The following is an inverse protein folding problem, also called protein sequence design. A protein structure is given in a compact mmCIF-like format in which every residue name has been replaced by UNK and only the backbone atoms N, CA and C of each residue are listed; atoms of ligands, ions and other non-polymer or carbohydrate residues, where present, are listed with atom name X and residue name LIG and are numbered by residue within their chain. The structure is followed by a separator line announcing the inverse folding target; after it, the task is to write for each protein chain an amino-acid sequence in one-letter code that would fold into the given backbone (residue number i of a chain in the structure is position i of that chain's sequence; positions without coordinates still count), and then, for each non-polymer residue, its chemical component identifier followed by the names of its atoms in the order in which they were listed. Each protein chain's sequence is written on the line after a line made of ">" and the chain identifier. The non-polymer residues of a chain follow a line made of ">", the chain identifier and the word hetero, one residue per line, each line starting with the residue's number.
data_IF_915629057807
#
_entry.id   IF_915629057807
#
_cell.length_a   1.000
_cell.length_b   1.000
_cell.length_c   1.000
_cell.angle_alpha   90.00
_cell.angle_beta   90.00
_cell.angle_gamma   90.00
#
_symmetry.space_group_name_H-M   'P 1'
#
loop_
_entity.id
_entity.type
_entity.pdbx_description
1 polymer ?
#
# COMPACT_ATOMS: atom_id res chain seq x y z
N UNK A 1 -9.58 5.96 18.15
CA UNK A 1 -10.20 5.91 19.13
C UNK A 1 -11.70 5.32 19.00
N UNK A 2 -12.28 5.83 17.57
CA UNK A 2 -13.99 5.01 16.96
C UNK A 2 -13.88 4.00 17.04
N UNK A 3 -12.98 3.37 16.53
CA UNK A 3 -13.28 1.98 16.18
C UNK A 3 -13.17 0.89 17.48
N UNK A 4 -12.69 1.76 18.79
CA UNK A 4 -12.62 1.11 19.67
C UNK A 4 -13.77 1.16 20.62
N UNK A 5 -14.77 2.02 20.11
CA UNK A 5 -16.48 1.78 20.62
C UNK A 5 -17.13 1.59 19.41
N UNK A 6 -16.63 0.85 18.81
CA UNK A 6 -17.61 -0.49 17.74
C UNK A 6 -18.18 0.79 16.35
N UNK A 7 -17.10 1.74 16.41
CA UNK A 7 -17.98 2.45 15.16
C UNK A 7 -17.72 1.80 13.88
N UNK A 8 -18.39 1.77 12.69
CA UNK A 8 -18.04 1.33 11.54
C UNK A 8 -18.09 2.49 10.42
N UNK A 9 -17.64 2.61 8.91
CA UNK A 9 -17.74 3.78 8.45
C UNK A 9 -17.74 2.73 7.03
N UNK A 10 -18.62 3.10 6.15
CA UNK A 10 -18.90 2.33 4.51
C UNK A 10 -18.01 3.13 3.61
N UNK A 11 -16.89 4.13 3.54
CA UNK A 11 -16.18 4.62 3.06
C UNK A 11 -15.00 5.23 3.63
N UNK A 12 -13.79 5.54 2.94
CA UNK A 12 -12.64 5.90 3.26
C UNK A 12 -12.91 7.61 3.52
N UNK A 13 -13.70 7.98 2.77
CA UNK A 13 -14.42 9.68 3.07
C UNK A 13 -14.88 9.95 4.80
N UNK A 14 -15.93 8.44 4.34
CA UNK A 14 -16.51 9.30 6.00
C UNK A 14 -15.90 8.48 7.64
N UNK A 15 -15.10 7.64 7.27
CA UNK A 15 -13.67 7.58 7.89
C UNK A 15 -12.47 8.80 8.02
N UNK A 16 -12.17 9.43 7.27
CA UNK A 16 -11.47 10.85 7.21
C UNK A 16 -12.26 11.72 8.17
N UNK A 17 -13.35 12.10 7.78
CA UNK A 17 -14.01 13.07 8.18
C UNK A 17 -14.21 12.78 9.47
N UNK A 18 -14.41 11.72 9.87
CA UNK A 18 -14.84 11.57 11.90
C UNK A 18 -13.36 11.46 12.24
N UNK A 19 -12.07 11.72 11.65
CA UNK A 19 -11.02 11.45 12.15
C UNK A 19 -10.86 13.14 12.52
N UNK A 20 -10.78 13.68 11.16
CA UNK A 20 -10.07 15.39 11.06
C UNK A 20 -11.35 16.16 10.45
N UNK A 21 -12.17 15.90 10.50
CA UNK A 21 -13.51 16.79 10.18
C UNK A 21 -13.40 17.17 8.50
N UNK A 22 -13.73 17.94 7.87
CA UNK A 22 -13.46 18.71 6.76
C UNK A 22 -12.41 18.74 6.04
N UNK A 23 -11.13 19.30 7.42
CA UNK A 23 -9.76 19.48 7.19
C UNK A 23 -9.21 18.05 6.34
N UNK A 24 -9.45 17.09 6.88
CA UNK A 24 -9.11 15.75 5.99
C UNK A 24 -9.73 15.66 4.73
N UNK A 25 -10.98 15.46 4.31
CA UNK A 25 -11.67 15.59 2.76
C UNK A 25 -10.79 16.79 2.00
N UNK A 26 -10.46 17.86 3.06
CA UNK A 26 -10.33 18.80 2.03
C UNK A 26 -8.79 18.08 1.32
N UNK A 27 -7.44 17.69 2.40
CA UNK A 27 -6.44 17.34 1.56
C UNK A 27 -6.69 15.98 0.81
N UNK A 28 -7.71 15.60 0.78
CA UNK A 28 -7.98 14.57 -1.18
C UNK A 28 -8.07 15.21 -1.58
N UNK A 29 -8.57 16.44 -2.02
CA UNK A 29 -9.28 17.66 -3.07
C UNK A 29 -7.89 18.37 -3.24
N UNK A 30 -6.92 18.75 -3.04
CA UNK A 30 -5.75 19.41 -2.95
C UNK A 30 -4.16 18.62 -2.91
N UNK A 31 -3.23 19.00 -3.39
CA UNK A 31 -1.71 18.49 -3.13
C UNK A 31 -0.86 19.03 -1.90
N UNK A 32 -0.39 18.27 -1.76
CA UNK A 32 0.67 18.54 -0.57
C UNK A 32 1.11 20.04 -0.57
N UNK A 33 2.06 20.07 -1.98
CA UNK A 33 2.23 21.13 -2.46
C UNK A 33 1.47 22.43 -1.95
N UNK A 34 0.04 22.49 -2.34
CA UNK A 34 -1.02 23.50 -1.85
C UNK A 34 -1.27 23.84 -0.64
N UNK A 35 -0.95 22.50 0.14
CA UNK A 35 -1.43 22.37 1.38
C UNK A 35 -0.50 23.27 2.03
N UNK A 36 0.63 22.75 2.11
CA UNK A 36 1.86 23.19 2.44
C UNK A 36 2.25 24.98 2.25
N UNK A 37 2.43 25.06 0.92
CA UNK A 37 2.34 26.60 0.44
C UNK A 37 0.84 27.66 1.73
N UNK A 38 -0.37 26.87 1.94
CA UNK A 38 -0.94 27.69 2.50
C UNK A 38 -0.69 27.33 4.37
N UNK A 39 0.10 26.69 4.65
CA UNK A 39 0.69 26.77 5.81
C UNK A 39 2.22 27.32 5.66
N UNK A 40 2.05 28.05 5.05
CA UNK A 40 3.63 28.86 4.82
C UNK A 40 4.86 28.59 5.02
N UNK A 41 5.33 27.45 4.44
CA UNK A 41 6.11 26.81 4.03
C UNK A 41 6.69 27.10 2.33
N UNK A 42 8.31 27.21 2.23
CA UNK A 42 8.44 27.57 0.93
C UNK A 42 8.51 26.68 0.02
N UNK A 43 8.64 27.46 -0.97
CA UNK A 43 8.38 26.49 -2.63
C UNK A 43 9.95 25.68 -2.30
N UNK A 44 11.38 26.35 -1.65
CA UNK A 44 12.74 25.74 -1.66
C UNK A 44 12.51 24.43 -0.71
N UNK A 45 11.32 24.43 0.37
CA UNK A 45 11.40 23.61 1.39
C UNK A 45 10.19 22.33 0.83
N UNK A 46 9.42 22.73 -0.15
CA UNK A 46 8.72 21.46 -0.86
C UNK A 46 9.66 20.75 -1.92
N UNK A 47 10.24 21.84 -2.23
CA UNK A 47 10.58 21.07 -3.58
C UNK A 47 11.78 20.11 -3.01
N UNK A 48 12.59 20.31 -1.93
CA UNK A 48 14.05 19.86 -1.56
C UNK A 48 14.12 18.66 -0.47
N UNK A 49 12.72 19.30 0.73
CA UNK A 49 12.71 18.18 1.90
C UNK A 49 11.63 17.37 1.12
N UNK A 50 10.14 18.05 0.82
CA UNK A 50 9.16 17.16 0.75
C UNK A 50 8.86 16.24 -0.01
N UNK A 51 9.16 16.46 -1.52
CA UNK A 51 9.16 16.15 -2.85
C UNK A 51 10.20 14.58 -2.54
N UNK A 52 11.44 15.11 -2.41
CA UNK A 52 12.23 13.50 -2.13
C UNK A 52 11.60 12.61 -1.07
N UNK A 53 10.90 13.13 0.05
CA UNK A 53 10.02 12.07 0.89
C UNK A 53 8.92 11.31 0.18
N UNK A 54 8.30 12.23 -0.67
CA UNK A 54 7.05 11.26 -1.46
C UNK A 54 7.77 10.87 -2.89
N UNK A 55 8.99 11.16 -3.24
CA UNK A 55 9.53 10.13 -3.85
C UNK A 55 10.22 8.53 -3.08
N UNK A 56 10.55 8.75 -2.23
CA UNK A 56 11.12 7.28 -1.79
C UNK A 56 9.53 6.67 -0.87
N UNK A 57 8.87 7.07 -0.83
CA UNK A 57 7.37 6.57 -0.52
C UNK A 57 6.50 5.80 -1.46
N UNK A 58 6.24 7.24 -2.41
CA UNK A 58 5.21 7.02 -2.97
C UNK A 58 5.21 7.46 -4.73
N UNK A 59 6.47 7.53 -5.05
CA UNK A 59 7.24 7.50 -6.28
C UNK A 59 6.54 8.90 -7.29
N UNK A 60 6.15 9.87 -6.45
CA UNK A 60 5.24 10.67 -7.09
C UNK A 60 6.26 12.11 -6.60
N UNK A 61 5.64 13.28 -6.75
CA UNK A 61 5.86 14.58 -6.21
C UNK A 61 5.48 15.70 -5.57
N UNK A 62 5.50 16.08 -4.90
CA UNK A 62 4.36 16.70 -4.39
C UNK A 62 3.17 17.74 -4.56
N UNK A 63 2.83 16.56 -5.96
CA UNK A 63 1.57 16.61 -7.00
C UNK A 63 0.63 15.92 -5.79
N UNK A 64 1.19 14.94 -5.10
CA UNK A 64 -0.14 14.17 -4.83
C UNK A 64 -1.25 14.65 -3.72
N UNK A 65 -2.01 14.24 -3.08
CA UNK A 65 -3.12 14.34 -2.51
C UNK A 65 -2.19 15.19 -1.26
N UNK A 66 -2.75 15.86 -0.60
CA UNK A 66 -2.31 16.55 0.93
C UNK A 66 -2.65 15.24 1.77
N UNK A 67 -3.47 14.23 2.05
CA UNK A 67 -3.79 13.80 2.96
C UNK A 67 -2.48 12.35 2.58
N UNK A 68 -1.96 11.85 1.66
CA UNK A 68 -1.24 10.84 0.83
C UNK A 68 0.12 11.78 1.76
N UNK A 69 0.53 12.70 0.78
CA UNK A 69 1.24 13.63 1.66
C UNK A 69 1.26 13.68 2.93
N UNK A 70 0.64 13.96 3.78
CA UNK A 70 0.31 13.82 5.48
C UNK A 70 1.08 12.23 5.78
N UNK A 71 0.48 11.56 5.73
CA UNK A 71 1.07 9.90 5.89
C UNK A 71 2.32 9.54 5.31
N UNK A 72 2.88 9.94 4.20
CA UNK A 72 4.47 10.30 3.73
C UNK A 72 5.45 10.93 4.53
N UNK A 73 4.87 12.36 5.07
CA UNK A 73 5.81 12.71 6.02
C UNK A 73 5.83 12.58 7.46
N UNK A 74 4.91 11.79 7.92
CA UNK A 74 4.61 10.98 8.96
C UNK A 74 6.04 9.50 9.08
N UNK A 75 6.21 8.92 8.01
CA UNK A 75 6.83 7.84 7.89
C UNK A 75 8.43 8.72 7.45
N UNK A 76 8.68 9.55 7.73
CA UNK A 76 9.97 10.17 7.36
C UNK A 76 10.05 11.16 9.03
N UNK A 77 9.37 10.93 9.56
CA UNK A 77 9.83 11.32 11.45
C UNK A 77 10.18 10.60 12.28
N UNK A 78 10.36 10.78 13.22
CA UNK A 78 11.45 9.58 14.35
C UNK A 78 10.30 8.87 15.24
N UNK A 79 10.93 7.76 15.62
CA UNK A 79 9.73 7.08 16.70
C UNK A 79 9.42 6.18 15.92
N UNK A 80 10.10 6.22 14.64
CA UNK A 80 9.43 4.38 13.91
C UNK A 80 10.21 3.06 14.81
N UNK A 81 9.36 2.35 14.53
CA UNK A 81 9.14 0.75 14.97
C UNK A 81 9.60 -0.58 13.41
N UNK A 82 10.58 -1.21 13.93
CA UNK A 82 10.42 -2.52 13.08
C UNK A 82 10.63 -3.81 14.25
N UNK A 83 10.09 -4.73 13.02
CA UNK A 83 9.92 -6.42 13.99
C UNK A 83 11.34 -6.79 14.43
N UNK A 84 12.00 -7.02 15.15
CA UNK A 84 13.27 -8.01 15.25
C UNK A 84 12.84 -8.98 14.62
N UNK A 85 13.54 -9.69 13.84
CA UNK A 85 13.75 -10.85 12.46
C UNK A 85 12.61 -10.01 11.41
N UNK A 86 12.56 -8.98 11.08
CA UNK A 86 11.96 -8.19 10.09
C UNK A 86 10.29 -8.14 9.53
N UNK A 87 10.02 -7.41 9.51
CA UNK A 87 8.58 -6.93 8.94
C UNK A 87 7.91 -7.94 8.24
N UNK A 88 8.62 -8.92 7.19
CA UNK A 88 8.02 -9.99 7.29
C UNK A 88 6.90 -10.93 8.16
N UNK A 89 7.51 -10.77 9.49
CA UNK A 89 6.85 -11.49 10.19
C UNK A 89 5.45 -11.10 10.81
N UNK A 90 5.32 -9.65 10.55
CA UNK A 90 3.71 -9.23 10.46
C UNK A 90 2.54 -10.25 10.18
N UNK A 91 3.16 -10.50 8.68
CA UNK A 91 1.81 -11.49 8.29
C UNK A 91 2.06 -12.63 8.78
N UNK A 92 2.69 -13.40 8.50
CA UNK A 92 2.86 -14.89 8.97
C UNK A 92 2.48 -15.12 10.07
N UNK A 93 2.87 -13.75 11.52
CA UNK A 93 2.11 -13.54 12.98
C UNK A 93 0.35 -13.65 12.70
N UNK A 94 0.08 -12.71 12.20
CA UNK A 94 -1.60 -12.43 12.11
C UNK A 94 -2.02 -13.61 11.36
N UNK A 95 -1.30 -14.54 10.69
CA UNK A 95 -1.73 -15.77 9.91
C UNK A 95 -2.08 -17.16 11.29
N UNK A 96 -0.75 -16.48 11.62
CA UNK A 96 -0.95 -18.04 12.49
C UNK A 96 -1.97 -17.51 13.98
N UNK A 97 -1.97 -16.15 14.49
CA UNK A 97 -2.77 -15.78 15.56
C UNK A 97 -4.51 -15.95 15.23
N UNK A 98 -4.51 -15.25 14.06
CA UNK A 98 -6.14 -15.19 13.33
C UNK A 98 -6.77 -17.25 13.53
N UNK A 99 -5.53 -18.13 13.32
CA UNK A 99 -6.34 -19.78 13.20
C UNK A 99 -7.21 -19.53 11.45
N UNK A 100 -6.69 -18.62 10.48
CA UNK A 100 -7.80 -19.07 9.79
C UNK A 100 -6.97 -20.34 8.79
N UNK A 101 -8.11 -20.70 8.18
CA UNK A 101 -7.34 -21.59 6.85
C UNK A 101 -6.71 -20.95 6.22
N UNK A 102 -5.88 -20.82 5.46
CA UNK A 102 -5.07 -20.43 4.44
C UNK A 102 -5.20 -21.82 3.11
N UNK A 103 -5.59 -20.95 1.93
CA UNK A 103 -6.06 -21.38 0.98
C UNK A 103 -4.97 -21.09 -0.18
N UNK A 104 -4.19 -21.76 -0.58
CA UNK A 104 -2.91 -21.10 -1.35
C UNK A 104 -3.86 -21.35 -2.95
N UNK A 105 -4.56 -20.32 -3.50
CA UNK A 105 -4.80 -20.37 -4.54
C UNK A 105 -4.99 -19.25 -5.06
N UNK A 106 -5.07 -18.57 -6.92
CA UNK A 106 -5.96 -17.41 -6.93
C UNK A 106 -7.43 -17.42 -7.53
N UNK A 107 -7.81 -16.33 -6.82
CA UNK A 107 -9.59 -16.50 -6.81
C UNK A 107 -9.48 -15.91 -8.51
N UNK A 108 -10.25 -16.37 -8.69
CA UNK A 108 -10.79 -16.18 -10.80
C UNK A 108 -11.92 -15.54 -10.70
N UNK A 109 -13.49 -16.02 -10.01
CA UNK A 109 -14.40 -15.55 -10.43
C UNK A 109 -15.42 -15.45 -8.85
N UNK A 110 -16.11 -14.66 -8.68
CA UNK A 110 -17.22 -14.46 -7.60
C UNK A 110 -18.06 -14.15 -8.03
N UNK A 111 -19.64 -15.45 -7.30
CA UNK A 111 -20.64 -15.33 -8.56
C UNK A 111 -21.81 -14.87 -7.29
N UNK A 112 -22.47 -14.04 -7.02
CA UNK A 112 -23.46 -14.24 -6.12
C UNK A 112 -24.60 -15.19 -6.28
N UNK A 113 -24.97 -15.71 -4.68
CA UNK A 113 -25.98 -17.01 -5.52
C UNK A 113 -27.35 -16.92 -4.38
N UNK A 114 -28.73 -17.01 -4.54
CA UNK A 114 -29.53 -16.80 -3.77
C UNK A 114 -29.95 -18.09 -3.22
N UNK A 115 -30.18 -18.25 -2.14
CA UNK A 115 -30.93 -19.97 -2.12
C UNK A 115 -31.78 -19.83 -0.93
N UNK A 116 -32.71 -20.49 -0.75
CA UNK A 116 -33.50 -20.72 0.22
C UNK A 116 -33.08 -20.73 1.74
N UNK A 117 -33.64 -20.20 2.55
CA UNK A 117 -33.06 -20.41 3.73
C UNK A 117 -33.98 -21.44 4.97
N UNK A 118 -33.71 -22.28 4.47
CA UNK A 118 -34.27 -23.99 4.95
C UNK A 118 -35.83 -23.91 5.02
N UNK A 119 -36.11 -24.61 5.88
CA UNK A 119 -37.63 -24.58 6.30
C UNK A 119 -38.65 -23.48 6.71
N UNK A 120 -37.67 -22.28 7.28
CA UNK A 120 -38.11 -20.95 7.81
C UNK A 120 -38.53 -20.22 6.99
N UNK A 121 -38.80 -20.68 6.07
CA UNK A 121 -39.22 -19.02 4.79
C UNK A 121 -37.90 -17.75 4.99
N UNK A 122 -37.63 -17.24 3.52
CA UNK A 122 -36.93 -16.81 3.29
C UNK A 122 -35.50 -16.50 2.51
N UNK A 123 -34.90 -15.81 1.74
CA UNK A 123 -33.68 -15.74 0.88
C UNK A 123 -32.71 -15.99 1.49
N UNK A 124 -31.28 -16.28 1.25
CA UNK A 124 -30.11 -15.87 2.04
C UNK A 124 -28.99 -15.57 0.79
N UNK A 125 -28.14 -14.84 0.73
CA UNK A 125 -27.06 -14.53 -0.80
C UNK A 125 -26.13 -15.20 -0.03
N UNK A 126 -25.43 -15.57 -0.69
CA UNK A 126 -24.11 -16.66 -0.88
C UNK A 126 -23.05 -16.55 -1.61
N UNK A 127 -21.72 -16.58 -1.23
CA UNK A 127 -21.09 -16.13 -2.77
C UNK A 127 -20.61 -17.59 -2.81
N UNK A 128 -20.17 -18.07 -3.98
CA UNK A 128 -19.50 -19.02 -4.57
C UNK A 128 -18.03 -18.17 -5.34
N UNK A 129 -17.24 -18.62 -4.63
CA UNK A 129 -15.78 -18.36 -4.80
C UNK A 129 -14.95 -19.34 -5.75
N UNK A 130 -14.74 -19.00 -6.70
CA UNK A 130 -13.82 -20.11 -7.76
C UNK A 130 -12.61 -19.48 -7.73
N UNK A 131 -11.43 -20.63 -7.80
CA UNK A 131 -10.03 -20.03 -7.18
C UNK A 131 -9.32 -21.67 -8.28
N UNK A 132 -8.27 -21.21 -8.53
CA UNK A 132 -7.19 -21.75 -9.38
C UNK A 132 -6.00 -22.56 -7.89
N UNK A 133 -6.16 -23.28 -7.54
CA UNK A 133 -4.95 -23.70 -6.87
C UNK A 133 -4.25 -25.12 -7.03
N UNK A 134 -3.12 -25.67 -6.31
CA UNK A 134 -1.89 -26.64 -6.51
C UNK A 134 -2.62 -27.74 -7.19
N UNK A 135 -3.71 -28.03 -6.76
CA UNK A 135 -5.23 -29.16 -7.19
C UNK A 135 -6.02 -28.67 -7.72
N UNK A 136 -5.72 -28.15 -9.09
CA UNK A 136 -6.97 -27.33 -9.51
C UNK A 136 -7.76 -26.24 -9.30
N UNK A 137 -8.63 -26.02 -10.47
CA UNK A 137 -9.92 -25.17 -10.02
C UNK A 137 -11.03 -25.56 -9.23
N UNK A 138 -11.36 -25.53 -8.01
CA UNK A 138 -11.90 -25.69 -7.69
C UNK A 138 -12.93 -24.05 -6.64
N UNK A 139 -14.19 -24.48 -6.30
CA UNK A 139 -15.14 -23.32 -5.79
C UNK A 139 -15.37 -23.41 -4.11
N UNK A 140 -15.31 -22.58 -3.50
CA UNK A 140 -16.33 -22.72 -2.29
C UNK A 140 -17.29 -21.88 -2.15
N UNK A 141 -18.13 -21.99 -1.02
CA UNK A 141 -19.76 -20.99 -0.47
C UNK A 141 -19.46 -20.19 0.28
N UNK A 142 -19.29 -18.77 0.75
CA UNK A 142 -19.51 -18.01 1.60
C UNK A 142 -20.64 -17.36 2.06
N UNK A 143 -20.94 -16.99 3.47
CA UNK A 143 -21.75 -15.95 3.89
C UNK A 143 -21.20 -14.55 3.24
N UNK A 144 -20.02 -13.92 3.84
CA UNK A 144 -19.29 -13.20 3.66
C UNK A 144 -18.02 -13.04 2.80
N UNK A 145 -17.95 -12.36 2.51
CA UNK A 145 -16.34 -11.77 1.82
C UNK A 145 -15.57 -10.45 1.81
N UNK A 146 -14.16 -10.52 2.64
CA UNK A 146 -13.36 -9.56 2.66
C UNK A 146 -12.40 -9.52 1.64
N UNK A 147 -12.42 -8.25 0.74
CA UNK A 147 -11.83 -8.16 -0.01
C UNK A 147 -10.37 -7.47 -0.07
N UNK A 148 -9.53 -8.14 -0.06
CA UNK A 148 -8.20 -7.60 0.30
C UNK A 148 -6.81 -7.59 -0.19
N UNK A 149 -7.23 -7.73 -1.93
CA UNK A 149 -6.93 -7.02 -2.83
C UNK A 149 -7.31 -6.47 -4.27
N UNK A 150 -6.55 -5.20 -4.23
CA UNK A 150 -6.88 -3.93 -5.50
C UNK A 150 -7.72 -4.56 -6.49
N UNK A 151 -8.95 -4.10 -6.72
CA UNK A 151 -9.73 -4.80 -8.16
C UNK A 151 -9.45 -4.13 -9.21
N UNK A 152 -8.75 -3.26 -9.78
CA UNK A 152 -8.39 -2.92 -11.18
C UNK A 152 -7.97 -4.28 -11.75
N UNK A 153 -8.80 -4.32 -13.00
CA UNK A 153 -8.82 -5.34 -13.80
C UNK A 153 -7.56 -6.08 -14.29
N UNK A 154 -6.56 -4.81 -14.26
CA UNK A 154 -5.09 -5.57 -14.59
C UNK A 154 -4.22 -6.08 -13.43
N UNK A 155 -5.06 -6.31 -12.38
CA UNK A 155 -4.27 -6.61 -11.22
C UNK A 155 -4.44 -7.95 -10.74
N UNK A 156 -6.07 -7.93 -10.16
CA UNK A 156 -6.83 -8.91 -9.89
C UNK A 156 -7.41 -9.86 -10.78
N UNK A 157 -7.75 -9.49 -11.86
CA UNK A 157 -8.30 -10.20 -13.14
C UNK A 157 -9.33 -11.25 -12.53
N UNK A 158 -10.42 -10.87 -11.65
CA UNK A 158 -11.30 -11.16 -10.90
C UNK A 158 -12.88 -11.31 -11.18
N UNK A 159 -13.34 -11.75 -12.20
CA UNK A 159 -14.37 -11.74 -12.74
C UNK A 159 -15.61 -12.14 -11.80
N UNK A 160 -16.43 -10.99 -11.56
CA UNK A 160 -17.90 -10.83 -10.82
C UNK A 160 -18.93 -11.09 -11.58
N UNK A 161 -20.05 -12.35 -10.88
CA UNK A 161 -21.03 -12.37 -11.69
C UNK A 161 -22.13 -12.83 -10.83
N UNK A 162 -23.48 -12.28 -11.85
CA UNK A 162 -25.05 -11.97 -11.06
C UNK A 162 -24.93 -11.05 -9.96
N UNK A 163 -24.57 -10.31 -10.06
CA UNK A 163 -24.11 -9.19 -9.23
C UNK A 163 -25.35 -7.94 -9.86
N UNK A 164 -26.11 -7.93 -8.60
CA UNK A 164 -27.13 -6.63 -8.76
C UNK A 164 -27.35 -5.47 -8.02
N UNK A 165 -26.71 -4.14 -7.84
CA UNK A 165 -25.95 -4.23 -8.45
C UNK A 165 -24.76 -4.29 -8.87
N UNK A 166 -24.28 -4.59 -10.36
CA UNK A 166 -22.96 -4.66 -10.52
C UNK A 166 -21.45 -3.80 -9.67
N UNK A 167 -20.84 -4.56 -9.51
CA UNK A 167 -19.46 -4.57 -8.76
C UNK A 167 -18.81 -3.28 -9.53
N UNK A 168 -18.77 -2.33 -9.15
CA UNK A 168 -17.90 -1.07 -9.72
C UNK A 168 -16.64 -1.70 -10.29
N UNK A 169 -16.45 -0.84 -11.51
CA UNK A 169 -14.98 -1.25 -12.13
C UNK A 169 -13.83 -0.25 -11.39
N UNK A 170 -12.66 -0.27 -11.05
CA UNK A 170 -11.62 0.69 -10.83
C UNK A 170 -10.83 0.80 -12.05
N UNK A 171 -10.40 1.90 -12.70
CA UNK A 171 -9.47 2.35 -14.02
C UNK A 171 -8.76 3.16 -13.55
N UNK A 172 -8.34 3.56 -12.47
CA UNK A 172 -6.94 4.46 -12.16
C UNK A 172 -5.67 3.65 -11.85
N UNK A 173 -5.14 4.15 -12.45
CA UNK A 173 -3.34 3.44 -12.79
C UNK A 173 -3.09 3.51 -11.17
N UNK A 174 -1.99 2.08 -11.27
CA UNK A 174 -1.32 1.80 -9.82
C UNK A 174 0.29 2.12 -10.24
N UNK A 175 1.10 3.00 -9.56
CA UNK A 175 2.59 3.17 -9.46
C UNK A 175 3.36 1.70 -9.45
N UNK A 176 3.87 1.43 -10.51
CA UNK A 176 4.99 0.29 -10.41
C UNK A 176 6.33 0.99 -9.78
N UNK A 177 6.83 -0.29 -8.95
CA UNK A 177 8.10 0.64 -8.13
C UNK A 177 8.95 -0.54 -8.51
N UNK A 178 10.03 -0.28 -8.40
CA UNK A 178 11.40 -1.39 -8.41
C UNK A 178 11.98 -1.14 -6.85
N UNK A 179 12.40 -1.95 -6.09
CA UNK A 179 13.48 -2.37 -5.28
C UNK A 179 14.54 -3.37 -5.53
N UNK A 180 16.20 -2.64 -6.21
CA UNK A 180 16.99 -3.45 -5.92
C UNK A 180 18.00 -3.46 -4.62
N UNK A 181 18.25 -4.84 -4.61
CA UNK A 181 18.96 -4.38 -3.44
C UNK A 181 20.42 -5.14 -3.52
N UNK A 182 21.45 -4.24 -3.13
CA UNK A 182 22.74 -4.62 -3.78
C UNK A 182 23.82 -4.65 -3.20
N UNK A 183 24.51 -6.07 -2.49
CA UNK A 183 25.23 -5.81 -1.72
C UNK A 183 26.67 -5.49 -2.13
N UNK A 184 27.30 -4.50 -1.63
CA UNK A 184 28.44 -4.01 -2.75
C UNK A 184 29.00 -2.25 -2.31
N UNK A 185 29.73 -1.59 -2.88
CA UNK A 185 30.13 -0.25 -2.46
C UNK A 185 30.06 0.54 -3.32
N UNK A 186 29.79 1.69 -3.07
CA UNK A 186 28.83 2.64 -3.34
C UNK A 186 29.98 3.63 -4.62
N UNK A 187 30.09 3.74 -5.51
CA UNK A 187 30.69 4.67 -6.81
C UNK A 187 30.84 6.16 -5.95
N UNK A 188 31.24 6.44 -4.90
CA UNK A 188 31.57 7.72 -4.07
C UNK A 188 31.53 8.94 -5.62
N UNK A 189 32.28 8.35 -6.48
CA UNK A 189 32.76 9.76 -7.54
C UNK A 189 31.31 10.43 -8.25
N UNK A 190 30.25 9.07 -8.93
CA UNK A 190 29.30 9.52 -9.22
C UNK A 190 28.68 10.36 -8.37
N UNK A 191 28.41 10.45 -7.16
CA UNK A 191 27.89 11.85 -6.33
C UNK A 191 28.62 12.34 -5.79
N UNK A 192 29.62 12.42 -7.27
CA UNK A 192 30.40 13.78 -6.93
C UNK A 192 32.33 13.99 -5.68
N UNK A 193 32.18 12.99 -4.92
CA UNK A 193 33.41 12.41 -4.05
C UNK A 193 34.37 12.63 -5.12
N UNK A 194 35.36 13.12 -4.75
CA UNK A 194 37.23 13.01 -5.22
C UNK A 194 37.59 11.83 -4.60
N UNK A 195 37.53 11.52 -3.07
CA UNK A 195 38.04 10.28 -2.19
C UNK A 195 37.06 9.78 -1.60
N UNK A 196 37.01 8.15 -1.83
CA UNK A 196 35.79 7.21 -1.49
C UNK A 196 35.69 7.20 0.20
N UNK A 197 37.05 7.46 1.26
CA UNK A 197 37.03 7.27 1.85
C UNK A 197 35.87 8.64 3.19
N UNK A 198 36.11 9.69 1.84
CA UNK A 198 35.08 11.21 2.83
C UNK A 198 33.32 10.14 2.17
N UNK A 199 33.16 9.57 1.53
CA UNK A 199 31.34 8.86 1.83
C UNK A 199 30.53 8.46 2.67
N UNK A 200 29.96 9.28 3.23
CA UNK A 200 29.32 8.83 4.96
C UNK A 200 27.64 8.63 4.25
N UNK A 201 27.29 9.20 3.58
CA UNK A 201 25.85 9.09 3.60
C UNK A 201 25.65 7.86 3.42
N UNK A 202 24.26 7.63 4.88
CA UNK A 202 23.55 6.20 4.73
C UNK A 202 22.02 6.18 3.58
N UNK A 203 21.61 7.38 3.14
CA UNK A 203 20.13 7.48 2.39
C UNK A 203 20.57 8.68 1.50
N UNK A 204 20.58 8.82 0.75
CA UNK A 204 20.19 9.83 -1.52
C UNK A 204 18.91 9.93 -1.44
N UNK A 205 18.13 10.82 -1.38
CA UNK A 205 16.48 10.93 -1.87
C UNK A 205 16.53 11.69 -3.15
N UNK A 206 16.17 12.04 -4.11
CA UNK A 206 15.94 12.87 -4.99
C UNK A 206 15.14 13.78 -5.26
N UNK A 207 15.13 14.56 -6.03
CA UNK A 207 14.43 15.75 -5.87
C UNK A 207 13.55 15.33 -7.37
N UNK A 208 12.44 16.12 -8.25
CA UNK A 208 11.66 15.84 -9.49
C UNK A 208 12.42 16.36 -10.42
N UNK A 209 12.83 15.53 -10.97
CA UNK A 209 13.61 15.00 -12.09
C UNK A 209 13.39 14.38 -13.19
N UNK A 210 12.88 14.22 -14.40
CA UNK A 210 12.64 13.58 -15.59
C UNK A 210 14.01 12.30 -16.20
N UNK A 211 14.92 13.27 -15.62
CA UNK A 211 16.12 12.81 -16.28
C UNK A 211 16.86 11.60 -15.44
N UNK A 212 16.14 11.39 -14.00
CA UNK A 212 16.61 10.95 -12.81
C UNK A 212 16.45 9.27 -13.06
N UNK A 213 17.23 7.81 -13.27
CA UNK A 213 16.54 6.86 -13.15
C UNK A 213 16.31 6.44 -11.58
N UNK A 214 16.65 6.92 -11.07
CA UNK A 214 16.20 6.71 -9.40
C UNK A 214 15.69 7.69 -8.80
N UNK A 215 14.56 7.05 -7.52
CA UNK A 215 13.93 7.85 -6.53
C UNK A 215 15.13 8.01 -5.19
N UNK A 216 15.45 6.91 -4.98
CA UNK A 216 16.34 7.23 -3.99
C UNK A 216 17.07 5.58 -3.61
N UNK A 217 18.40 5.92 -3.03
CA UNK A 217 19.48 5.08 -2.18
C UNK A 217 19.51 4.77 -0.83
N UNK A 218 19.45 3.87 -0.13
CA UNK A 218 19.35 3.57 1.61
C UNK A 218 20.41 2.31 1.53
N UNK A 219 20.93 2.39 2.82
CA UNK A 219 21.73 1.01 3.14
C UNK A 219 20.61 0.82 3.91
N UNK A 220 20.29 -0.67 4.01
CA UNK A 220 19.71 -1.18 4.92
C UNK A 220 20.19 -1.89 5.75
N UNK A 221 19.51 -1.82 7.27
CA UNK A 221 19.70 -2.12 8.31
C UNK A 221 19.73 -3.98 8.41
N UNK A 222 20.35 -5.10 9.35
CA UNK A 222 20.11 -6.32 9.81
C UNK A 222 19.16 -6.62 10.32
N UNK A 223 18.36 -7.35 10.14
CA UNK A 223 16.67 -7.80 10.84
C UNK A 223 17.32 -8.01 12.06
N UNK A 224 18.15 -9.13 12.46
CA UNK A 224 18.49 -9.64 13.89
C UNK A 224 19.35 -8.39 14.62
N UNK A 225 20.20 -6.95 13.78
CA UNK A 225 20.90 -6.36 14.82
C UNK A 225 22.53 -6.83 14.50
N UNK A 226 23.08 -6.40 14.71
CA UNK A 226 24.75 -6.44 15.28
C UNK A 226 25.55 -5.85 14.02
N UNK A 227 26.79 -5.74 14.37
CA UNK A 227 27.48 -5.00 13.31
C UNK A 227 27.95 -5.86 12.25
N UNK A 228 27.85 -5.77 11.15
CA UNK A 228 28.35 -6.56 9.96
C UNK A 228 29.64 -6.13 9.18
N UNK A 229 30.43 -6.95 9.33
CA UNK A 229 31.70 -7.44 9.01
C UNK A 229 31.76 -6.91 7.30
N UNK A 230 31.20 -6.28 6.71
CA UNK A 230 31.26 -6.68 5.18
C UNK A 230 30.73 -4.99 4.56
N UNK A 231 30.29 -5.03 3.36
CA UNK A 231 29.90 -4.39 2.42
C UNK A 231 28.97 -3.81 3.16
N UNK A 232 28.20 -2.75 3.17
CA UNK A 232 26.53 -2.00 3.03
C UNK A 232 25.65 -3.63 2.35
N UNK A 233 24.43 -3.54 2.06
CA UNK A 233 23.34 -3.88 1.68
C UNK A 233 23.10 -2.47 1.43
N UNK A 234 22.16 -1.90 -0.49
CA UNK A 234 22.20 -0.64 -0.40
C UNK A 234 20.33 -1.31 -0.87
N UNK A 235 19.49 -0.19 -0.94
CA UNK A 235 18.51 -0.67 -1.72
C UNK A 235 18.10 0.59 -1.92
N UNK A 236 18.09 0.68 -3.72
CA UNK A 236 17.82 1.45 -4.83
C UNK A 236 16.13 1.47 -5.23
N UNK A 237 15.47 2.37 -5.14
CA UNK A 237 14.51 2.42 -5.49
C UNK A 237 14.22 3.26 -7.01
N UNK A 238 13.61 2.59 -7.66
CA UNK A 238 13.65 3.33 -8.93
C UNK A 238 12.04 3.01 -9.89
N UNK A 239 11.93 3.48 -11.26
CA UNK A 239 10.71 3.18 -11.65
C UNK A 239 10.71 1.72 -12.41
N UNK A 240 11.87 1.25 -13.29
CA UNK A 240 11.96 0.57 -13.83
C UNK A 240 13.30 -0.65 -12.71
N UNK A 241 12.96 -1.32 -13.66
CA UNK A 241 14.90 -2.65 -13.21
C UNK A 241 15.85 -1.76 -13.87
N UNK A 242 16.93 -1.31 -12.82
CA UNK A 242 18.25 -0.96 -13.10
C UNK A 242 19.12 -1.50 -14.22
N UNK A 243 19.69 -1.12 -15.35
CA UNK A 243 20.39 -1.32 -16.40
C UNK A 243 21.83 -1.87 -16.00
N UNK A 244 22.63 -3.05 -16.17
CA UNK A 244 23.72 -3.09 -16.04
C UNK A 244 24.88 -1.63 -15.99
N UNK A 245 24.59 -0.68 -16.83
CA UNK A 245 25.48 0.64 -16.65
C UNK A 245 25.12 1.02 -15.73
N UNK A 246 23.56 1.18 -15.79
CA UNK A 246 22.91 2.25 -14.60
C UNK A 246 23.64 1.25 -12.92
N UNK A 247 23.61 0.02 -12.90
CA UNK A 247 24.23 -0.43 -11.73
C UNK A 247 25.60 0.00 -11.24
N UNK A 248 26.71 -0.37 -12.34
CA UNK A 248 28.08 0.33 -12.74
C UNK A 248 28.51 1.71 -12.30
N UNK A 249 27.48 2.47 -12.94
CA UNK A 249 27.43 4.20 -12.62
C UNK A 249 27.53 4.12 -10.95
N UNK A 250 26.21 3.61 -10.38
CA UNK A 250 25.72 3.47 -9.07
C UNK A 250 26.83 2.91 -7.80
N UNK A 251 27.53 1.59 -8.50
CA UNK A 251 28.83 0.98 -7.64
C UNK A 251 29.92 0.49 -8.03
N UNK A 252 30.61 0.47 -7.62
CA UNK A 252 32.14 0.54 -8.21
C UNK A 252 32.57 -0.66 -7.85
N UNK A 253 31.67 -1.73 -6.82
CA UNK A 253 32.15 -3.65 -6.60
C UNK A 253 30.97 -3.57 -5.87
N UNK A 254 30.07 -4.74 -6.98
CA UNK A 254 29.04 -5.49 -5.75
C UNK A 254 29.01 -7.33 -6.17
N UNK A 255 29.01 -8.19 -5.45
CA UNK A 255 28.51 -9.19 -5.59
C UNK A 255 27.15 -9.96 -5.79
N UNK A 256 26.47 -9.30 -5.06
CA UNK A 256 25.17 -9.78 -5.31
C UNK A 256 23.89 -8.57 -5.87
N UNK A 257 23.01 -8.85 -6.59
CA UNK A 257 21.74 -7.92 -6.84
C UNK A 257 20.81 -8.72 -7.02
N UNK A 258 20.07 -8.28 -6.42
CA UNK A 258 18.50 -8.91 -5.87
C UNK A 258 17.09 -7.86 -6.03
N UNK A 259 16.29 -8.23 -7.41
CA UNK A 259 15.52 -6.91 -7.76
C UNK A 259 13.89 -7.22 -7.34
N UNK A 260 13.35 -6.65 -6.73
CA UNK A 260 11.78 -6.84 -6.54
C UNK A 260 10.80 -6.23 -7.43
N UNK A 261 10.22 -6.20 -8.79
CA UNK A 261 9.45 -5.12 -8.78
C UNK A 261 7.79 -5.50 -8.78
N UNK A 262 6.95 -4.47 -8.28
CA UNK A 262 5.35 -5.09 -7.84
C UNK A 262 4.47 -3.21 -8.14
N UNK A 263 3.56 -3.34 -8.25
CA UNK A 263 2.20 -2.34 -8.23
C UNK A 263 2.36 -2.10 -6.56
N UNK A 264 2.85 -0.96 -6.29
CA UNK A 264 2.84 -0.39 -5.08
C UNK A 264 1.10 -0.27 -4.36
N UNK A 265 0.80 1.04 -4.48
CA UNK A 265 0.07 2.06 -4.49
C UNK A 265 -0.56 2.40 -5.84
N UNK A 266 -2.40 2.72 -5.30
CA UNK A 266 -2.77 3.89 -6.56
C UNK A 266 -2.09 4.67 -7.26
N UNK A 267 -2.45 5.66 -8.03
CA UNK A 267 -1.91 7.04 -8.35
C UNK A 267 -2.57 7.61 -8.01
N UNK A 268 -2.08 8.65 -7.19
CA UNK A 268 -2.71 9.98 -6.38
C UNK A 268 -2.90 11.31 -7.69
N UNK A 269 -4.37 11.81 -7.84
CA UNK A 269 -4.30 13.04 -8.34
C UNK A 269 -5.60 13.67 -7.89
N UNK A 270 -5.41 14.83 -7.09
CA UNK A 270 -6.25 15.29 -6.81
C UNK A 270 -7.06 16.34 -8.01
N UNK A 271 -8.94 16.35 -7.95
CA UNK A 271 -9.61 15.65 -6.89
C UNK A 271 -9.29 14.10 -6.15
N UNK A 272 -9.37 13.45 -5.20
CA UNK A 272 -9.25 11.98 -5.34
C UNK A 272 -10.84 11.49 -4.47
N UNK A 273 -11.21 10.20 -5.26
CA UNK A 273 -12.35 9.53 -4.32
C UNK A 273 -11.92 8.47 -4.39
N UNK A 274 -12.29 7.89 -3.90
CA UNK A 274 -11.88 6.39 -3.04
C UNK A 274 -13.24 5.94 -3.25
N UNK A 275 -12.83 4.32 -3.38
CA UNK A 275 -13.62 3.42 -3.57
C UNK A 275 -14.27 3.17 -2.06
N UNK A 276 -15.89 2.67 -1.47
CA UNK A 276 -16.56 2.69 -1.11
C UNK A 276 -15.74 1.28 0.11
N UNK A 277 -16.07 1.39 0.78
CA UNK A 277 -16.02 0.04 1.86
C UNK A 277 -16.60 -1.10 1.83
N UNK A 278 -18.08 -0.86 1.71
CA UNK A 278 -18.85 -1.80 1.13
C UNK A 278 -19.47 -2.19 -0.34
N UNK A 279 -19.05 -3.25 -0.82
CA UNK A 279 -19.52 -3.63 -2.62
C UNK A 279 -20.82 -4.00 -2.66
N UNK A 280 -21.11 -4.29 -1.57
CA UNK A 280 -22.10 -5.39 -1.84
C UNK A 280 -22.83 -6.09 -0.35
N UNK A 281 -24.00 -6.42 -0.29
CA UNK A 281 -24.77 -6.88 0.88
C UNK A 281 -23.67 -8.06 1.42
N UNK A 282 -22.94 -7.89 2.49
CA UNK A 282 -22.06 -8.75 3.11
C UNK A 282 -20.64 -8.93 2.70
N UNK A 283 -20.16 -7.86 1.54
CA UNK A 283 -19.23 -7.80 0.81
C UNK A 283 -18.50 -6.75 0.99
N UNK A 284 -17.48 -6.38 1.61
CA UNK A 284 -16.42 -5.48 2.08
C UNK A 284 -15.09 -5.49 1.06
N UNK A 285 -15.22 -4.02 0.98
CA UNK A 285 -13.23 -3.88 0.29
C UNK A 285 -12.12 -3.61 1.22
N UNK A 286 -11.44 -4.20 1.76
CA UNK A 286 -10.43 -3.99 2.72
C UNK A 286 -9.45 -2.57 1.90
N UNK A 287 -9.11 -2.77 0.67
CA UNK A 287 -8.06 -2.05 0.14
C UNK A 287 -8.35 -0.44 -0.44
N UNK A 288 -9.74 -0.49 -0.37
CA UNK A 288 -10.58 0.91 -0.71
C UNK A 288 -9.44 2.01 0.20
N UNK A 289 -8.93 1.81 1.64
CA UNK A 289 -8.19 2.79 2.16
C UNK A 289 -6.61 2.80 1.35
N UNK A 290 -6.36 2.43 0.37
CA UNK A 290 -5.27 2.60 -0.57
C UNK A 290 -5.25 3.57 -1.31
N UNK A 291 -6.45 4.39 -1.55
CA UNK A 291 -6.89 5.73 -2.09
C UNK A 291 -6.89 6.97 -1.63
N UNK A 292 -7.31 6.72 -0.40
CA UNK A 292 -6.81 7.62 0.92
C UNK A 292 -5.40 7.78 0.58
N UNK A 293 -4.59 6.84 1.75
CA UNK A 293 -3.55 6.47 1.64
C UNK A 293 -3.13 5.14 1.76
N UNK A 294 -1.63 4.58 1.08
CA UNK A 294 -1.50 3.25 1.18
C UNK A 294 0.07 3.39 2.54
N UNK A 295 -0.40 2.53 3.28
CA UNK A 295 0.84 2.12 4.11
C UNK A 295 0.23 0.88 5.02
N UNK A 296 0.78 -0.36 5.52
CA UNK A 296 0.57 -0.71 6.40
C UNK A 296 -0.39 -1.02 7.69
N UNK A 297 0.07 0.46 7.98
CA UNK A 297 -1.00 0.79 9.21
C UNK A 297 -2.26 1.56 8.69
N UNK A 298 -2.61 1.77 7.42
CA UNK A 298 -3.67 2.32 6.67
C UNK A 298 -4.71 1.07 6.33
N UNK A 299 -3.90 0.03 5.60
CA UNK A 299 -4.63 -1.50 5.88
C UNK A 299 -4.80 -2.01 7.48
N UNK A 300 -4.20 -1.89 8.44
CA UNK A 300 -4.98 -2.46 9.33
C UNK A 300 -6.12 -1.51 10.10
N UNK A 301 -6.04 -0.17 10.09
CA UNK A 301 -7.23 0.51 10.08
C UNK A 301 -8.64 0.04 9.13
N UNK A 302 -8.34 0.10 7.98
CA UNK A 302 -9.44 -0.63 7.29
C UNK A 302 -9.64 -2.48 7.78
N UNK A 303 -8.91 -2.94 7.51
CA UNK A 303 -8.92 -4.49 7.88
C UNK A 303 -10.16 -4.64 9.18
N UNK A 304 -9.49 -3.70 10.43
CA UNK A 304 -10.19 -3.37 11.32
C UNK A 304 -11.76 -2.84 11.26
N UNK A 305 -11.52 -2.03 10.37
CA UNK A 305 -13.05 -1.29 10.04
C UNK A 305 -14.21 -2.66 9.40
N UNK A 306 -13.46 -3.17 8.71
CA UNK A 306 -13.86 -4.46 7.72
C UNK A 306 -14.70 -5.15 8.28
N UNK A 307 -14.24 -5.85 9.33
CA UNK A 307 -14.10 -6.35 10.70
C UNK A 307 -15.34 -6.12 11.23
N UNK A 308 -15.37 -4.90 11.56
CA UNK A 308 -16.86 -4.09 12.72
C UNK A 308 -18.07 -4.19 11.48
N UNK A 309 -17.98 -4.12 10.27
CA UNK A 309 -18.91 -4.15 8.96
C UNK A 309 -19.71 -5.23 9.04
N UNK A 310 -19.04 -6.05 9.24
CA UNK A 310 -18.79 -7.70 9.02
C UNK A 310 -19.87 -7.78 10.22
N UNK A 311 -19.47 -7.75 11.64
CA UNK A 311 -19.68 -8.28 12.47
C UNK A 311 -21.36 -7.37 12.88
N UNK A 312 -21.58 -5.88 12.69
CA UNK A 312 -22.66 -5.36 12.56
C UNK A 312 -23.68 -5.78 11.57
N UNK A 313 -23.55 -5.85 10.64
CA UNK A 313 -24.18 -6.46 9.36
C UNK A 313 -25.04 -8.02 9.92
N UNK A 314 -23.91 -9.52 10.47
CA UNK A 314 -24.12 -10.30 10.97
C UNK A 314 -25.27 -10.11 11.82
N UNK A 315 -25.26 -9.18 13.17
CA UNK A 315 -25.84 -9.02 14.59
C UNK A 315 -27.05 -8.29 14.07
N UNK A 316 -27.32 -7.40 12.67
CA UNK A 316 -28.33 -6.67 12.28
C UNK A 316 -27.99 -5.20 13.42
N UNK A 317 -26.66 -5.10 13.79
CA UNK A 317 -26.67 -3.39 14.52
C UNK A 317 -26.02 -2.60 13.96
N UNK A 318 -27.07 -2.42 12.42
CA UNK A 318 -27.14 -1.23 11.96
C UNK A 318 -27.84 -0.39 11.96
N UNK A 319 -26.97 0.48 12.33
CA UNK A 319 -27.40 2.27 12.30
C UNK A 319 -26.49 2.99 11.62
#
# INVERSE_FOLDING_TARGET
>A
RYQSHDYAFSSPEILLHALGGAGFLHMLNQTIDESLQKARFSQAFINEMVTPIMRVNYGQSASINGFVGAVSLAGASGGLWSIEGGNKLVCSGLLYASKAQLISGSVISVEAKTRPKGRAGGLTKQYEVTYNSTSGVTSGAYDLLLIATPLQRKIANITFRNFDPPIAEFSSPYHQTVATFVHGHINASFFGYRDPSQFSLKAILTMEDPQLFVSSLGVVSPVKGGNHLGPPVWKVFSHQLLTDEQLKLLFSSYDLVEAQKWLAYPHYTPPQKCPPFVLHDHMYYVNAIEWAASAMEMSAISAKNAALLAHHHWYNKVD
#
